data_IF_269459367730
#
_entry.id   IF_269459367730
#
_cell.length_a   1.000
_cell.length_b   1.000
_cell.length_c   1.000
_cell.angle_alpha   90.00
_cell.angle_beta   90.00
_cell.angle_gamma   90.00
#
_symmetry.space_group_name_H-M   'P 1'
#
loop_
_entity.id
_entity.type
_entity.pdbx_description
1 polymer ?
#
# COMPACT_ATOMS: atom_id res chain seq x y z
N UNK A 1 11.27 -7.27 5.50
CA UNK A 1 9.89 -8.25 5.21
C UNK A 1 9.51 -7.29 4.43
N UNK A 2 9.63 -7.13 3.32
CA UNK A 2 8.76 -5.78 2.05
C UNK A 2 7.70 -7.15 1.49
N UNK A 3 6.54 -6.53 0.94
CA UNK A 3 5.61 -6.82 0.68
C UNK A 3 6.16 -7.16 -1.00
N UNK A 4 6.49 -8.04 -1.80
CA UNK A 4 6.75 -7.88 -3.30
C UNK A 4 5.77 -8.15 -4.06
N UNK A 5 5.64 -7.60 -5.14
CA UNK A 5 4.63 -7.89 -6.27
C UNK A 5 4.18 -9.39 -6.20
N UNK A 6 4.95 -10.08 -6.23
CA UNK A 6 4.82 -11.36 -6.63
C UNK A 6 4.64 -12.14 -5.74
N UNK A 7 4.84 -12.08 -4.52
CA UNK A 7 4.06 -12.34 -3.52
C UNK A 7 2.63 -12.03 -2.95
N UNK A 8 1.58 -11.02 -4.14
CA UNK A 8 0.47 -10.74 -3.98
C UNK A 8 -0.38 -11.34 -5.07
N UNK A 9 -1.57 -11.95 -4.52
CA UNK A 9 -2.10 -11.90 -5.34
C UNK A 9 -3.36 -10.69 -6.29
N UNK A 10 -2.50 -10.28 -7.42
CA UNK A 10 -3.03 -8.85 -7.64
C UNK A 10 -4.43 -9.31 -8.56
N UNK A 11 -5.61 -8.13 -7.69
CA UNK A 11 -6.91 -7.91 -8.46
C UNK A 11 -6.89 -6.79 -9.32
N UNK A 12 -6.40 -5.91 -9.00
CA UNK A 12 -6.42 -4.46 -9.72
C UNK A 12 -5.21 -3.73 -9.77
N UNK A 13 -4.87 -3.30 -10.77
CA UNK A 13 -3.57 -2.36 -11.18
C UNK A 13 -4.35 -1.12 -12.34
N UNK A 14 -3.98 0.04 -11.40
CA UNK A 14 -4.40 1.27 -11.98
C UNK A 14 -4.25 2.66 -10.98
N UNK A 15 -5.10 3.61 -12.11
CA UNK A 15 -4.88 4.99 -11.33
C UNK A 15 -6.35 5.49 -10.70
N UNK A 16 -6.33 5.98 -9.99
CA UNK A 16 -7.54 6.34 -9.30
C UNK A 16 -7.15 8.24 -8.49
N UNK A 17 -8.71 8.41 -8.56
CA UNK A 17 -8.55 10.01 -7.48
C UNK A 17 -7.49 10.07 -6.71
N UNK A 18 -7.12 9.66 -5.66
CA UNK A 18 -6.44 9.04 -4.20
C UNK A 18 -4.93 9.07 -5.33
N UNK A 19 -4.69 8.63 -5.89
CA UNK A 19 -3.09 7.98 -6.81
C UNK A 19 -2.31 9.62 -7.23
N UNK A 20 -1.47 9.51 -6.41
CA UNK A 20 -0.33 10.38 -7.18
C UNK A 20 -0.12 10.80 -7.66
N UNK A 21 0.14 11.92 -8.26
CA UNK A 21 0.92 12.34 -9.78
C UNK A 21 2.15 11.41 -10.12
N UNK A 22 2.23 10.60 -11.51
CA UNK A 22 3.07 10.03 -11.76
C UNK A 22 3.67 8.39 -11.04
N UNK A 23 2.44 8.27 -10.45
CA UNK A 23 2.53 7.11 -9.59
C UNK A 23 1.40 6.08 -10.08
N UNK A 24 1.20 4.71 -9.96
CA UNK A 24 0.12 3.49 -10.07
C UNK A 24 -0.22 3.08 -8.83
N UNK A 25 -1.29 2.34 -8.80
CA UNK A 25 -1.63 1.85 -7.73
C UNK A 25 -2.24 0.11 -7.82
N UNK A 26 -1.38 -1.02 -7.20
CA UNK A 26 -1.94 -2.05 -7.39
C UNK A 26 -2.85 -2.87 -5.64
N UNK A 27 -3.78 -2.99 -6.29
CA UNK A 27 -4.66 -3.70 -5.40
C UNK A 27 -4.37 -5.59 -5.43
N UNK A 28 -4.05 -6.22 -4.19
CA UNK A 28 -3.65 -7.06 -3.80
C UNK A 28 -3.96 -8.06 -2.71
N UNK A 29 -4.16 -9.47 -3.08
CA UNK A 29 -4.41 -9.62 -1.32
C UNK A 29 -2.71 -10.76 -1.10
N UNK A 30 -2.49 -10.95 0.03
CA UNK A 30 -1.16 -11.93 0.39
C UNK A 30 -1.35 -13.24 0.44
N UNK A 31 -1.10 -14.18 1.31
CA UNK A 31 -1.33 -15.72 1.13
C UNK A 31 -2.29 -15.39 2.59
N UNK A 32 -2.25 -14.58 3.48
CA UNK A 32 -3.22 -14.66 4.73
C UNK A 32 -4.79 -14.31 4.22
N UNK A 33 -4.70 -13.75 2.97
CA UNK A 33 -6.16 -12.67 2.93
C UNK A 33 -6.05 -11.94 3.27
N UNK A 34 -4.75 -10.75 3.39
CA UNK A 34 -5.18 -9.75 3.66
C UNK A 34 -4.76 -8.68 2.55
N UNK A 35 -5.64 -7.74 2.49
CA UNK A 35 -6.22 -6.86 1.12
C UNK A 35 -4.86 -5.51 1.62
N UNK A 36 -4.19 -5.49 0.39
CA UNK A 36 -2.78 -4.75 0.21
C UNK A 36 -3.03 -3.77 -1.06
N UNK A 37 -3.18 -2.30 -0.61
CA UNK A 37 -2.71 -1.56 -1.55
C UNK A 37 -1.95 -1.17 -2.16
N UNK A 38 -1.07 -1.47 -2.56
CA UNK A 38 0.18 -0.93 -3.10
C UNK A 38 0.71 0.19 -3.74
N UNK A 39 1.36 0.90 -3.52
CA UNK A 39 1.98 2.37 -4.45
C UNK A 39 3.05 2.13 -4.96
N UNK A 40 3.41 2.51 -6.58
CA UNK A 40 4.64 2.36 -7.22
C UNK A 40 4.79 3.61 -7.73
N UNK A 41 5.99 3.93 -7.80
CA UNK A 41 6.30 5.47 -9.30
C UNK A 41 6.45 4.59 -10.23
N UNK A 42 6.00 5.63 -11.60
CA UNK A 42 5.35 5.49 -12.70
C UNK A 42 4.11 5.12 -12.95
N UNK A 43 4.08 4.50 -14.33
CA UNK A 43 2.73 3.95 -15.15
C UNK A 43 2.72 2.20 -14.50
N UNK A 44 3.72 1.74 -14.23
CA UNK A 44 3.83 0.35 -14.20
C UNK A 44 4.40 -0.17 -12.96
N UNK A 45 3.65 -0.94 -12.20
CA UNK A 45 3.93 -1.59 -11.21
C UNK A 45 5.47 -2.61 -10.99
N UNK A 46 6.45 -2.08 -10.25
CA UNK A 46 7.69 -2.92 -10.40
C UNK A 46 8.38 -2.99 -8.77
N UNK A 47 8.94 -3.90 -8.18
CA UNK A 47 9.36 -3.97 -7.52
C UNK A 47 10.46 -3.09 -7.02
N UNK A 48 11.07 -2.26 -8.24
CA UNK A 48 12.13 -0.95 -8.35
C UNK A 48 11.63 0.31 -7.63
N UNK A 49 10.52 0.11 -7.86
CA UNK A 49 9.53 1.41 -8.26
C UNK A 49 8.60 1.80 -6.85
N UNK A 50 8.94 0.24 -5.91
CA UNK A 50 8.07 0.30 -5.11
C UNK A 50 8.33 1.59 -3.87
N UNK A 51 6.85 2.33 -3.71
CA UNK A 51 7.40 3.30 -2.75
C UNK A 51 6.08 3.27 -1.18
N UNK A 52 5.65 1.70 -0.98
CA UNK A 52 5.12 1.59 0.15
C UNK A 52 3.70 1.16 0.05
N UNK A 53 2.62 0.72 0.75
CA UNK A 53 1.62 -0.22 1.15
C UNK A 53 0.80 0.29 1.93
N UNK A 54 -0.09 0.15 1.33
CA UNK A 54 -1.46 0.71 2.78
C UNK A 54 -2.37 -1.32 3.07
N UNK A 55 -2.22 -1.37 3.98
CA UNK A 55 -2.75 -2.46 4.92
C UNK A 55 -4.50 -2.33 4.87
N UNK A 56 -5.12 -2.68 4.31
CA UNK A 56 -6.66 -2.54 4.50
C UNK A 56 -7.41 -3.69 5.14
N UNK A 57 -7.61 -3.47 6.57
CA UNK A 57 -8.52 -4.48 7.47
C UNK A 57 -10.18 -4.68 6.50
N UNK A 58 -9.92 -6.12 6.40
CA UNK A 58 -11.71 -6.53 5.61
C UNK A 58 -12.32 -6.03 6.68
N UNK A 59 -13.55 -5.71 5.83
CA UNK A 59 -14.62 -4.90 7.02
C UNK A 59 -15.52 -5.92 8.01
N UNK A 60 -15.43 -5.46 8.88
CA UNK A 60 -15.86 -6.35 10.19
C UNK A 60 -14.99 -7.01 10.83
N UNK A 61 -13.21 -6.63 11.00
CA UNK A 61 -12.32 -7.61 11.82
C UNK A 61 -12.42 -7.94 13.01
N UNK A 62 -12.57 -9.14 13.57
CA UNK A 62 -12.08 -9.09 14.69
C UNK A 62 -11.23 -10.26 14.96
N UNK A 63 -10.27 -10.16 14.62
CA UNK A 63 -8.54 -11.02 14.28
C UNK A 63 -7.80 -9.32 15.13
N UNK A 64 -7.31 -10.06 16.31
CA UNK A 64 -6.77 -8.78 17.17
C UNK A 64 -5.26 -8.55 16.72
N UNK A 65 -4.61 -8.93 15.90
CA UNK A 65 -3.50 -8.77 15.33
C UNK A 65 -3.33 -8.12 14.17
N UNK A 66 -4.69 -7.77 13.58
CA UNK A 66 -4.32 -7.03 12.39
C UNK A 66 -5.14 -5.65 12.66
N UNK A 67 -4.93 -4.28 12.47
CA UNK A 67 -4.82 -3.44 12.76
C UNK A 67 -6.42 -2.94 12.26
N UNK A 68 -7.06 -2.37 12.94
CA UNK A 68 -8.66 -1.62 13.29
C UNK A 68 -8.93 -0.83 12.28
N UNK A 69 -7.82 0.18 11.74
CA UNK A 69 -8.05 0.91 10.17
C UNK A 69 -6.59 1.09 9.48
N UNK A 70 -6.80 1.46 8.57
CA UNK A 70 -6.01 1.41 6.87
C UNK A 70 -4.39 2.08 7.74
N UNK A 71 -3.65 0.97 7.31
CA UNK A 71 -2.24 1.65 7.87
C UNK A 71 -1.39 1.46 6.96
N UNK A 72 -0.76 2.38 6.72
CA UNK A 72 0.86 2.75 5.47
C UNK A 72 1.98 2.16 6.69
N UNK A 73 2.98 1.56 5.22
CA UNK A 73 4.21 0.91 5.41
C UNK A 73 4.75 1.76 4.55
N UNK A 74 5.84 1.95 4.74
CA UNK A 74 7.36 2.56 3.99
C UNK A 74 7.62 1.23 2.94
N UNK A 75 8.56 1.41 1.96
CA UNK A 75 9.02 0.48 1.14
C UNK A 75 10.24 -0.49 2.17
N UNK A 76 9.86 -0.38 2.86
CA UNK A 76 11.04 -1.46 3.52
C UNK A 76 9.68 -2.05 4.59
N UNK A 77 9.06 -1.94 4.33
CA UNK A 77 8.26 -2.34 5.34
C UNK A 77 7.78 -1.72 6.99
N UNK A 78 8.59 -0.48 7.00
CA UNK A 78 8.20 0.64 8.31
C UNK A 78 7.10 0.84 8.05
N UNK A 79 6.71 0.77 9.47
CA UNK A 79 5.26 1.42 9.56
C UNK A 79 5.61 3.20 9.70
N UNK A 80 4.48 3.58 8.68
CA UNK A 80 4.59 5.24 8.69
C UNK A 80 3.34 5.72 9.62
N UNK A 81 3.72 6.17 10.53
CA UNK A 81 2.51 6.84 11.05
C UNK A 81 2.02 8.19 10.43
N UNK A 82 0.91 7.84 9.92
CA UNK A 82 -0.38 8.65 8.97
C UNK A 82 -1.65 8.43 9.44
N UNK A 83 -1.77 9.64 10.08
CA UNK A 83 -3.07 10.16 10.01
C UNK A 83 -3.79 10.70 9.30
N UNK A 84 -5.13 10.47 8.68
CA UNK A 84 -6.13 11.04 7.86
C UNK A 84 -6.49 10.04 6.87
N UNK A 85 -7.57 10.38 5.98
CA UNK A 85 -7.82 9.55 5.19
C UNK A 85 -6.60 9.02 4.08
N UNK A 86 -6.97 7.64 2.96
CA UNK A 86 -5.87 7.47 2.25
C UNK A 86 -5.48 7.69 1.50
N UNK A 87 -6.28 8.95 0.98
CA UNK A 87 -5.16 9.82 -0.27
C UNK A 87 -3.70 10.67 0.40
N UNK A 88 -4.37 10.94 1.53
CA UNK A 88 -3.09 11.68 2.12
C UNK A 88 -2.23 10.44 3.18
N UNK A 89 -2.49 9.29 3.47
CA UNK A 89 -1.35 8.25 3.63
C UNK A 89 -0.42 8.18 1.80
N UNK A 90 -1.29 7.91 0.95
CA UNK A 90 -0.76 7.71 -0.51
C UNK A 90 0.12 8.76 -0.98
N UNK A 91 0.28 10.02 -0.21
CA UNK A 91 0.35 11.03 -0.81
C UNK A 91 2.08 11.34 -0.19
N UNK A 92 1.71 10.83 1.27
CA UNK A 92 2.74 10.76 2.48
C UNK A 92 4.03 9.56 1.62
N UNK A 93 3.46 8.71 1.22
CA UNK A 93 4.37 7.46 0.54
C UNK A 93 4.52 7.81 -0.51
N UNK A 94 4.00 8.63 -1.41
CA UNK A 94 4.92 8.89 -2.28
C UNK A 94 6.04 9.95 -2.12
N UNK A 95 5.39 10.52 -0.96
CA UNK A 95 7.10 11.95 -0.68
C UNK A 95 7.87 11.42 0.36
N UNK A 96 7.85 10.06 0.61
CA UNK A 96 8.82 9.38 1.75
C UNK A 96 10.29 9.45 0.79
N UNK A 97 10.82 10.33 0.15
CA UNK A 97 11.99 10.45 0.16
C UNK A 97 13.11 9.57 1.33
N UNK A 98 14.45 8.69 0.41
CA UNK A 98 14.41 7.63 0.89
C UNK A 98 15.62 8.25 1.89
N UNK A 99 15.53 8.94 2.77
CA UNK A 99 16.52 9.66 3.90
C UNK A 99 17.72 8.65 4.52
#
# INVERSE_FOLDING_TARGET
>A
MGTRLADLDIRWIGIDDTTPDGHVLALGTDSAGILWLCLYAGNTPSDKQFKGSLLIPPDGHKEPFLPTRTTAYGPTGTYVTSSGDQTSMLARLANLEQE
#
